data_IF_155156324346
#
_entry.id   IF_155156324346
#
_cell.length_a   1.000
_cell.length_b   1.000
_cell.length_c   1.000
_cell.angle_alpha   90.00
_cell.angle_beta   90.00
_cell.angle_gamma   90.00
#
_symmetry.space_group_name_H-M   'P 1'
#
loop_
_entity.id
_entity.type
_entity.pdbx_description
1 polymer ?
#
# COMPACT_ATOMS: atom_id res chain seq x y z
N UNK A 1 20.23 -22.50 5.25
CA UNK A 1 21.15 -22.47 5.86
C UNK A 1 21.06 -21.57 7.10
N UNK A 2 21.40 -21.85 8.42
CA UNK A 2 20.83 -20.94 9.61
C UNK A 2 21.51 -19.79 9.79
N UNK A 3 21.29 -18.42 9.48
CA UNK A 3 22.14 -17.42 9.99
C UNK A 3 22.25 -17.13 11.39
N UNK A 4 24.00 -17.53 11.65
CA UNK A 4 24.05 -17.14 13.00
C UNK A 4 24.30 -15.94 13.18
N UNK A 5 23.68 -14.99 14.17
CA UNK A 5 23.03 -13.83 14.57
C UNK A 5 24.08 -14.11 16.46
N UNK A 6 25.03 -13.32 16.38
CA UNK A 6 25.77 -12.98 17.47
C UNK A 6 25.56 -11.90 18.12
N UNK A 7 25.14 -10.77 17.62
CA UNK A 7 24.62 -10.11 18.46
C UNK A 7 23.21 -10.07 19.02
N UNK A 8 23.10 -9.48 19.99
CA UNK A 8 21.54 -10.06 21.23
C UNK A 8 20.67 -9.24 20.44
N UNK A 9 20.87 -7.96 20.33
CA UNK A 9 20.18 -6.87 19.74
C UNK A 9 19.02 -7.40 18.45
N UNK A 10 20.18 -7.93 17.57
CA UNK A 10 19.55 -8.66 16.14
C UNK A 10 19.16 -9.45 16.56
N UNK A 11 19.16 -10.30 17.91
CA UNK A 11 18.77 -11.64 18.07
C UNK A 11 17.13 -11.37 18.52
N UNK A 12 16.98 -10.38 19.57
CA UNK A 12 15.53 -9.83 19.59
C UNK A 12 14.55 -9.12 18.38
N UNK A 13 15.39 -8.44 17.71
CA UNK A 13 15.32 -7.82 16.38
C UNK A 13 13.71 -9.18 16.17
N UNK A 14 14.95 -9.94 15.63
CA UNK A 14 14.70 -11.29 14.76
C UNK A 14 13.73 -12.00 15.53
N UNK A 15 12.92 -11.77 16.59
CA UNK A 15 11.85 -12.29 17.39
C UNK A 15 10.92 -11.46 17.28
N UNK A 16 11.47 -10.50 17.05
CA UNK A 16 9.98 -9.06 16.75
C UNK A 16 9.50 -9.86 15.24
N UNK A 17 10.86 -9.69 14.55
CA UNK A 17 9.89 -9.93 13.12
C UNK A 17 9.58 -11.11 12.77
N UNK A 18 10.00 -12.46 14.24
CA UNK A 18 9.30 -13.68 13.23
C UNK A 18 7.78 -13.39 13.85
N UNK A 19 7.39 -12.42 15.13
CA UNK A 19 6.05 -12.66 15.62
C UNK A 19 5.28 -11.93 14.67
N UNK A 20 5.64 -10.52 14.01
CA UNK A 20 5.20 -9.78 13.09
C UNK A 20 4.51 -10.28 11.90
N UNK A 21 5.60 -11.13 11.10
CA UNK A 21 5.31 -11.97 10.10
C UNK A 21 5.28 -13.11 10.58
N UNK A 22 4.54 -13.72 11.06
CA UNK A 22 4.06 -15.10 12.06
C UNK A 22 5.00 -16.07 11.33
N UNK A 23 6.23 -15.83 11.11
CA UNK A 23 7.31 -16.87 10.55
C UNK A 23 7.74 -17.97 11.12
N UNK A 24 7.96 -19.22 10.48
CA UNK A 24 8.62 -20.55 11.45
C UNK A 24 9.49 -20.55 11.82
N UNK A 25 10.31 -19.57 11.42
CA UNK A 25 11.94 -19.84 11.83
C UNK A 25 12.26 -18.34 12.04
N UNK A 26 13.25 -17.51 12.67
CA UNK A 26 14.04 -16.48 12.53
C UNK A 26 14.37 -15.93 11.63
N UNK A 27 15.34 -17.26 10.56
CA UNK A 27 16.25 -16.79 9.70
C UNK A 27 14.91 -16.42 8.41
N UNK A 28 13.93 -17.30 8.30
CA UNK A 28 12.82 -16.82 7.39
C UNK A 28 12.15 -15.78 7.76
N UNK A 29 11.97 -15.37 9.27
CA UNK A 29 11.58 -14.20 9.61
C UNK A 29 12.64 -12.96 8.69
N UNK A 30 13.69 -12.87 9.32
CA UNK A 30 14.79 -12.15 8.78
C UNK A 30 15.17 -11.94 7.44
N UNK A 31 15.27 -13.42 6.58
CA UNK A 31 14.90 -12.90 5.01
C UNK A 31 13.70 -12.58 4.64
N UNK A 32 12.18 -12.76 4.77
CA UNK A 32 11.83 -11.90 4.82
C UNK A 32 11.13 -10.51 4.98
N UNK A 33 11.70 -10.28 5.92
CA UNK A 33 12.05 -8.51 6.02
C UNK A 33 13.14 -8.18 5.00
N UNK A 34 14.30 -8.39 4.93
CA UNK A 34 15.10 -8.16 4.31
C UNK A 34 14.86 -8.06 2.97
N UNK A 35 14.04 -8.95 2.84
CA UNK A 35 13.54 -9.12 1.24
C UNK A 35 12.51 -8.14 0.92
N UNK A 36 11.42 -7.82 1.89
CA UNK A 36 10.62 -6.60 1.69
C UNK A 36 11.38 -5.15 1.62
N UNK A 37 12.53 -5.15 2.60
CA UNK A 37 13.39 -3.94 2.65
C UNK A 37 14.00 -3.40 0.96
N UNK A 38 14.38 -5.03 0.37
CA UNK A 38 15.31 -4.39 -0.78
C UNK A 38 14.24 -4.25 -2.12
N UNK A 39 12.74 -5.10 -2.20
CA UNK A 39 12.22 -4.94 -2.99
C UNK A 39 10.98 -3.38 -2.86
N UNK A 40 11.10 -2.95 -1.27
CA UNK A 40 10.66 -1.57 -1.15
C UNK A 40 11.66 -0.68 -1.66
N UNK A 41 12.73 -0.54 -1.39
CA UNK A 41 14.19 0.27 -1.61
C UNK A 41 14.09 0.46 -3.29
N UNK A 42 14.30 -1.04 -3.96
CA UNK A 42 13.94 -1.02 -5.49
C UNK A 42 12.84 -0.48 -5.76
N UNK A 43 11.74 -0.78 -5.21
CA UNK A 43 10.48 -0.13 -6.22
C UNK A 43 10.61 1.66 -5.48
N UNK A 44 11.39 2.44 -4.49
CA UNK A 44 11.27 3.16 -4.57
C UNK A 44 12.72 4.14 -5.38
N UNK A 45 13.74 3.55 -5.82
CA UNK A 45 15.10 3.60 -6.52
C UNK A 45 14.57 3.30 -8.33
N UNK A 46 13.47 2.69 -8.25
CA UNK A 46 13.04 2.49 -9.26
C UNK A 46 11.67 3.47 -9.78
N UNK A 47 12.23 4.42 -10.38
CA UNK A 47 12.22 6.00 -11.02
C UNK A 47 10.70 6.03 -12.17
N UNK A 48 10.13 5.08 -11.90
CA UNK A 48 8.93 4.68 -12.38
C UNK A 48 7.37 4.51 -11.53
N UNK A 49 7.44 5.14 -10.44
CA UNK A 49 6.27 5.31 -9.73
C UNK A 49 6.15 6.37 -9.93
N UNK A 50 5.13 7.05 -10.39
CA UNK A 50 4.77 8.29 -10.72
C UNK A 50 4.35 8.72 -8.95
N UNK A 51 5.33 10.63 -9.42
CA UNK A 51 5.14 10.82 -8.25
C UNK A 51 3.69 11.02 -7.63
N UNK A 52 3.79 11.16 -6.28
CA UNK A 52 2.17 11.92 -5.61
C UNK A 52 1.25 13.02 -6.70
N UNK A 53 2.35 13.67 -7.11
CA UNK A 53 1.88 14.52 -8.26
C UNK A 53 1.36 14.19 -9.42
N UNK A 54 1.92 13.32 -9.98
CA UNK A 54 1.00 12.58 -11.26
C UNK A 54 0.30 11.81 -11.21
N UNK A 55 0.22 10.98 -9.87
CA UNK A 55 -0.58 10.17 -9.82
C UNK A 55 -2.33 11.33 -9.32
N UNK A 56 -1.96 12.29 -8.54
CA UNK A 56 -2.77 13.23 -8.06
C UNK A 56 -3.28 13.98 -9.88
N UNK A 57 -2.49 14.01 -10.37
CA UNK A 57 -3.15 14.92 -11.79
C UNK A 57 -4.04 14.07 -12.49
N UNK A 58 -3.50 12.66 -12.91
CA UNK A 58 -4.45 11.94 -13.13
C UNK A 58 -6.13 11.35 -12.81
N UNK A 59 -5.58 11.57 -11.84
CA UNK A 59 -7.47 11.27 -10.91
C UNK A 59 -8.31 12.83 -11.03
N UNK A 60 -7.23 13.76 -10.70
CA UNK A 60 -8.17 15.03 -11.48
C UNK A 60 -8.65 15.05 -13.00
N UNK A 61 -7.64 14.54 -13.73
CA UNK A 61 -8.05 14.78 -15.36
C UNK A 61 -9.05 13.56 -15.56
N UNK A 62 -8.88 12.69 -14.64
CA UNK A 62 -10.63 11.74 -14.82
C UNK A 62 -11.50 12.47 -14.12
N UNK A 63 -11.79 13.10 -13.22
CA UNK A 63 -12.68 14.13 -12.63
C UNK A 63 -12.88 15.08 -13.28
N UNK A 64 -12.16 15.79 -14.09
CA UNK A 64 -12.54 16.98 -15.43
C UNK A 64 -12.80 16.32 -16.11
N UNK A 65 -12.66 14.99 -16.60
CA UNK A 65 -13.62 14.17 -17.91
C UNK A 65 -14.96 14.04 -17.63
N UNK A 66 -15.41 13.80 -16.26
CA UNK A 66 -16.54 13.54 -16.00
C UNK A 66 -17.66 15.11 -16.50
N UNK A 67 -17.39 16.16 -16.14
CA UNK A 67 -17.55 17.06 -16.53
C UNK A 67 -17.94 18.07 -15.36
N UNK A 68 -18.43 18.83 -15.33
CA UNK A 68 -19.05 20.04 -13.70
C UNK A 68 -20.51 19.02 -13.82
N UNK A 69 -20.64 19.64 -12.43
CA UNK A 69 -21.51 18.81 -12.03
C UNK A 69 -22.86 20.04 -12.08
N UNK A 70 -23.80 19.04 -12.35
CA UNK A 70 -25.12 19.71 -12.93
C UNK A 70 -25.78 20.37 -11.61
N UNK A 71 -25.81 21.85 -10.97
CA UNK A 71 -26.16 22.53 -10.13
C UNK A 71 -27.74 21.87 -9.64
N UNK A 72 -28.54 21.52 -11.08
CA UNK A 72 -30.12 21.56 -10.76
C UNK A 72 -30.25 20.25 -10.97
N UNK A 73 -29.20 18.87 -10.62
CA UNK A 73 -29.66 17.84 -10.44
C UNK A 73 -30.37 17.45 -9.24
N UNK A 74 -31.38 17.16 -9.50
CA UNK A 74 -32.58 16.61 -7.79
C UNK A 74 -31.97 14.97 -7.46
N UNK A 75 -30.93 15.37 -6.30
CA UNK A 75 -30.33 13.41 -5.98
C UNK A 75 -31.54 12.84 -5.27
N UNK A 76 -32.53 13.68 -4.78
CA UNK A 76 -33.76 13.41 -4.21
C UNK A 76 -34.71 12.46 -4.94
N UNK A 77 -35.04 13.04 -6.02
CA UNK A 77 -35.59 12.49 -6.81
C UNK A 77 -35.53 11.43 -7.92
N UNK A 78 -33.94 11.32 -8.19
CA UNK A 78 -33.34 10.24 -8.07
C UNK A 78 -33.17 8.94 -7.14
N UNK A 79 -33.03 9.24 -6.24
CA UNK A 79 -33.03 8.15 -5.23
C UNK A 79 -34.30 7.70 -5.00
N UNK A 80 -35.62 8.69 -4.51
CA UNK A 80 -36.92 8.04 -4.71
C UNK A 80 -37.19 7.13 -5.48
N UNK A 81 -37.62 7.73 -7.14
CA UNK A 81 -37.00 6.52 -8.37
C UNK A 81 -36.60 5.41 -7.97
N UNK A 82 -35.52 5.48 -7.17
CA UNK A 82 -34.87 3.97 -7.03
C UNK A 82 -35.37 2.90 -6.10
N UNK A 83 -36.14 3.80 -5.01
CA UNK A 83 -36.72 2.71 -3.85
C UNK A 83 -38.15 2.38 -4.26
N UNK A 84 -39.21 3.44 -5.14
CA UNK A 84 -40.46 3.02 -5.05
C UNK A 84 -40.08 1.51 -6.34
N UNK A 85 -39.76 0.62 -5.44
CA UNK A 85 -40.06 -1.20 -6.18
C UNK A 85 -41.82 -1.36 -5.50
#
# INVERSE_FOLDING_TARGET
MPLYVRDERVNELAEQARRILNAPTKTDAIRQALQRVVETAEASDTSEKPSLRERLKAIQDEVKRLGKPNPDFDDKALLDEMWEI
#
